data_IF_274444260395
#
_entry.id   IF_274444260395
#
_cell.length_a   1.000
_cell.length_b   1.000
_cell.length_c   1.000
_cell.angle_alpha   90.00
_cell.angle_beta   90.00
_cell.angle_gamma   90.00
#
_symmetry.space_group_name_H-M   'P 1'
#
loop_
_entity.id
_entity.type
_entity.pdbx_description
1 polymer ?
#
# COMPACT_ATOMS: atom_id res chain seq x y z
N UNK A 1 13.08 11.17 7.83
CA UNK A 1 11.63 12.01 7.66
C UNK A 1 10.55 11.44 8.39
N UNK A 2 9.28 12.25 8.16
CA UNK A 2 8.30 12.06 8.88
C UNK A 2 7.17 10.86 8.20
N UNK A 3 6.08 10.34 7.98
CA UNK A 3 5.51 9.47 7.66
C UNK A 3 4.65 9.97 6.82
N UNK A 4 4.29 11.50 6.57
CA UNK A 4 3.35 11.99 5.49
C UNK A 4 4.20 12.36 4.58
N UNK A 5 6.00 12.69 4.68
CA UNK A 5 6.82 13.71 3.71
C UNK A 5 7.00 11.82 2.93
N UNK A 6 7.61 10.85 3.72
CA UNK A 6 7.62 9.38 2.91
C UNK A 6 6.58 8.92 2.17
N UNK A 7 5.28 9.10 2.54
CA UNK A 7 3.94 9.53 1.56
C UNK A 7 4.38 9.75 0.46
N UNK A 8 4.05 11.23 0.23
CA UNK A 8 4.31 12.28 -0.83
C UNK A 8 5.92 11.80 -1.89
N UNK A 9 6.61 11.66 -1.14
CA UNK A 9 7.84 11.14 -1.75
C UNK A 9 7.38 9.93 -2.74
N UNK A 10 6.99 8.75 -2.18
CA UNK A 10 6.76 7.80 -2.52
C UNK A 10 5.80 7.75 -3.82
N UNK A 11 4.62 8.81 -3.53
CA UNK A 11 3.29 8.97 -4.30
C UNK A 11 3.58 9.86 -5.98
N UNK A 12 4.99 10.62 -5.33
CA UNK A 12 5.43 11.20 -6.25
C UNK A 12 6.51 10.87 -7.75
N UNK A 13 6.68 9.73 -7.17
CA UNK A 13 7.63 8.43 -7.89
C UNK A 13 6.77 7.79 -8.38
N UNK A 14 5.22 7.15 -7.89
CA UNK A 14 4.18 6.26 -9.03
C UNK A 14 3.92 6.31 -10.16
N UNK A 15 3.81 5.62 -11.15
CA UNK A 15 2.93 5.51 -12.47
C UNK A 15 1.80 7.11 -12.32
N UNK A 16 1.57 7.64 -13.27
CA UNK A 16 0.35 8.26 -13.42
C UNK A 16 -0.42 7.61 -13.71
N UNK A 17 -0.97 6.01 -13.94
CA UNK A 17 -1.61 4.96 -13.87
C UNK A 17 -1.91 4.44 -12.89
N UNK A 18 -1.48 4.55 -11.86
CA UNK A 18 -1.91 4.09 -10.22
C UNK A 18 -3.07 4.82 -10.02
N UNK A 19 -3.81 3.46 -8.96
CA UNK A 19 -5.16 4.33 -8.70
C UNK A 19 -5.01 4.54 -7.07
N UNK A 20 -3.58 4.02 -7.11
CA UNK A 20 -3.25 4.13 -5.05
C UNK A 20 -3.56 5.65 -4.54
N UNK A 21 -3.66 5.74 -3.43
CA UNK A 21 -4.16 6.89 -2.49
C UNK A 21 -3.43 6.80 -1.53
N UNK A 22 -2.48 7.62 -0.84
CA UNK A 22 -1.78 7.72 0.35
C UNK A 22 -2.64 7.77 1.57
N UNK A 23 -3.02 7.53 2.67
CA UNK A 23 -4.08 7.07 3.89
C UNK A 23 -3.35 8.13 4.88
N UNK A 24 -3.41 8.92 4.36
CA UNK A 24 -2.74 10.37 5.26
C UNK A 24 -3.39 9.99 6.93
N UNK A 25 -2.66 9.65 7.85
CA UNK A 25 -3.24 9.71 9.57
C UNK A 25 -4.10 8.51 10.03
N UNK A 26 -3.81 7.48 8.75
CA UNK A 26 -4.36 6.33 9.16
C UNK A 26 -2.86 5.77 9.71
N UNK A 27 -3.29 4.77 11.15
CA UNK A 27 -1.91 3.86 11.65
C UNK A 27 -2.96 2.37 12.37
N UNK A 28 -2.01 1.57 11.78
CA UNK A 28 -2.40 -0.06 12.10
C UNK A 28 -1.59 -0.61 12.72
N UNK A 29 -2.19 0.11 14.74
CA UNK A 29 -1.33 -0.71 15.70
C UNK A 29 -1.09 -1.79 15.87
N UNK A 30 -1.20 -2.54 14.88
CA UNK A 30 -1.26 -4.08 15.19
C UNK A 30 -0.06 -4.87 14.90
N UNK A 31 1.03 -4.01 14.37
CA UNK A 31 2.51 -4.34 14.30
C UNK A 31 3.39 -4.26 15.78
N UNK A 32 3.42 -5.47 15.84
CA UNK A 32 4.62 -6.29 16.97
C UNK A 32 5.73 -5.00 16.83
N UNK A 33 6.27 -4.67 15.11
CA UNK A 33 7.50 -3.92 15.11
C UNK A 33 7.40 -2.84 15.39
N UNK A 34 8.12 -1.81 16.03
CA UNK A 34 8.32 -0.96 16.93
C UNK A 34 9.52 -0.20 15.73
N UNK A 35 10.19 -1.01 15.50
CA UNK A 35 11.10 -0.46 14.75
C UNK A 35 11.23 0.34 13.53
N UNK A 36 9.85 -0.26 13.04
CA UNK A 36 9.65 0.12 11.82
C UNK A 36 8.73 1.54 11.97
N UNK A 37 8.16 2.40 10.92
CA UNK A 37 7.51 3.16 10.79
C UNK A 37 6.97 2.82 9.12
N UNK A 38 5.31 2.66 9.29
CA UNK A 38 4.29 2.06 7.81
C UNK A 38 3.92 3.24 7.88
N UNK A 39 4.19 3.46 6.48
CA UNK A 39 3.00 4.44 5.69
C UNK A 39 1.98 3.52 4.61
N UNK A 40 1.14 3.93 4.72
CA UNK A 40 -0.29 3.28 4.16
C UNK A 40 -0.68 3.97 2.85
N UNK A 41 -1.49 3.38 2.00
CA UNK A 41 -2.17 3.54 0.64
C UNK A 41 -3.46 2.82 0.33
N UNK A 42 -3.95 2.83 0.02
CA UNK A 42 -5.48 2.62 -0.53
C UNK A 42 -5.85 2.14 -1.86
N UNK A 43 -5.93 1.07 -2.64
CA UNK A 43 -6.47 0.93 -4.06
C UNK A 43 -7.73 0.33 -3.75
N UNK A 44 -9.07 0.82 -4.79
CA UNK A 44 -9.75 0.30 -4.54
C UNK A 44 -10.58 -0.58 -6.26
N UNK A 45 -11.18 -1.71 -6.08
CA UNK A 45 -11.95 -2.17 -7.11
C UNK A 45 -12.26 -0.94 -8.14
N UNK A 46 -12.29 -1.53 -9.86
CA UNK A 46 -13.19 -0.18 -10.54
C UNK A 46 -14.12 -0.92 -10.53
N UNK A 47 -14.88 -1.80 -10.14
CA UNK A 47 -15.89 -1.92 -10.36
C UNK A 47 -16.91 -1.69 -8.92
N UNK A 48 -17.96 -1.01 -9.47
CA UNK A 48 -18.76 0.08 -8.73
C UNK A 48 -19.40 -1.15 -7.59
N UNK A 49 -20.10 -2.05 -8.25
CA UNK A 49 -20.78 -3.19 -7.02
C UNK A 49 -20.02 -3.70 -6.36
N UNK A 50 -18.47 -3.65 -6.53
CA UNK A 50 -17.66 -4.98 -6.03
C UNK A 50 -17.44 -4.43 -4.29
N UNK A 51 -17.42 -3.05 -4.40
CA UNK A 51 -16.65 -2.66 -2.79
C UNK A 51 -15.75 -2.54 -2.40
N UNK A 52 -14.83 -3.47 -3.01
CA UNK A 52 -13.44 -3.82 -2.29
C UNK A 52 -12.03 -2.40 -2.23
N UNK A 53 -12.09 -2.42 -0.89
CA UNK A 53 -10.56 -1.82 -0.75
C UNK A 53 -9.59 -2.59 -0.75
N UNK A 54 -8.03 -2.56 -0.62
CA UNK A 54 -7.14 -3.24 -0.06
C UNK A 54 -5.91 -1.85 0.33
N UNK A 55 -6.04 -2.44 1.53
CA UNK A 55 -4.66 -1.94 1.80
C UNK A 55 -3.44 -2.32 2.07
N UNK A 56 -2.66 -1.06 1.18
CA UNK A 56 -1.01 -1.49 0.73
C UNK A 56 -0.18 -0.55 1.96
N UNK A 57 1.20 -1.12 1.97
CA UNK A 57 2.11 -0.68 2.95
C UNK A 57 3.48 -1.00 2.95
N UNK A 58 4.25 0.24 2.91
CA UNK A 58 5.31 -0.33 3.37
C UNK A 58 6.30 0.02 4.50
N UNK A 59 7.25 -1.11 4.92
CA UNK A 59 7.66 -1.07 6.12
C UNK A 59 9.63 -0.49 6.34
N UNK A 60 9.91 1.22 6.88
CA UNK A 60 10.83 1.50 6.91
C UNK A 60 11.44 1.33 8.31
N UNK A 61 12.35 1.13 8.08
CA UNK A 61 12.98 0.97 9.46
C UNK A 61 13.67 2.55 9.81
N UNK A 62 13.19 2.55 11.10
CA UNK A 62 13.35 3.90 11.82
C UNK A 62 14.97 4.61 11.75
N UNK A 63 16.08 3.21 11.94
CA UNK A 63 16.97 3.77 11.67
C UNK A 63 17.39 4.20 10.31
N UNK A 64 16.74 4.49 9.27
CA UNK A 64 17.37 4.85 8.28
C UNK A 64 17.04 6.51 8.10
N UNK A 65 18.34 6.78 7.41
CA UNK A 65 18.66 8.12 6.95
C UNK A 65 17.45 7.97 6.01
N UNK A 66 17.24 9.59 5.46
CA UNK A 66 16.63 10.30 4.58
C UNK A 66 16.91 10.26 3.17
N UNK A 67 18.17 9.80 3.41
CA UNK A 67 18.98 9.59 1.79
C UNK A 67 18.60 8.22 1.42
N UNK A 68 18.87 7.64 2.45
CA UNK A 68 18.73 5.94 2.34
C UNK A 68 17.35 5.58 1.77
N UNK A 69 16.40 5.90 2.14
CA UNK A 69 15.36 6.16 1.92
C UNK A 69 14.67 6.74 0.69
N UNK A 70 15.49 7.91 0.74
CA UNK A 70 15.49 8.51 -0.86
C UNK A 70 16.22 7.29 -2.35
N UNK A 71 17.17 6.58 -1.72
CA UNK A 71 17.74 5.81 -2.68
C UNK A 71 16.51 4.36 -2.81
N UNK A 72 15.96 4.01 -1.78
CA UNK A 72 15.55 2.87 -1.58
C UNK A 72 14.23 3.15 -2.23
N UNK A 73 13.51 4.77 -2.65
CA UNK A 73 12.36 4.66 -3.20
C UNK A 73 11.28 3.81 -4.47
N UNK A 74 12.39 4.14 -5.40
CA UNK A 74 12.31 3.66 -6.83
C UNK A 74 11.77 1.98 -6.27
N UNK A 75 12.42 1.31 -5.46
CA UNK A 75 12.22 -0.75 -4.95
C UNK A 75 10.91 -0.36 -4.44
N UNK A 76 10.87 0.57 -3.15
CA UNK A 76 9.53 0.63 -3.49
C UNK A 76 8.25 0.74 -3.37
N UNK A 77 8.19 2.16 -4.54
CA UNK A 77 7.05 1.98 -5.16
C UNK A 77 6.87 0.57 -6.23
N UNK A 78 8.24 0.40 -6.91
CA UNK A 78 8.12 -1.19 -7.97
C UNK A 78 7.13 -2.09 -6.71
N UNK A 79 7.57 -2.35 -6.46
CA UNK A 79 6.78 -2.79 -5.09
C UNK A 79 4.91 -3.33 -4.94
N UNK A 80 5.03 -1.76 -4.44
CA UNK A 80 3.52 -1.00 -4.22
C UNK A 80 2.77 -1.41 -5.44
N UNK A 81 3.27 -0.89 -6.56
CA UNK A 81 2.29 -1.09 -7.96
C UNK A 81 2.67 -2.74 -8.38
N UNK A 82 3.09 -3.46 -8.08
CA UNK A 82 3.18 -5.17 -7.92
C UNK A 82 1.96 -5.09 -7.61
N UNK A 83 1.77 -4.90 -5.89
CA UNK A 83 0.72 -5.52 -5.58
C UNK A 83 -0.49 -4.36 -5.80
N UNK A 84 -0.97 -3.85 -6.64
CA UNK A 84 -1.63 -2.81 -6.96
C UNK A 84 -1.87 -3.99 -8.45
N UNK A 85 -1.06 -4.14 -9.02
CA UNK A 85 -1.29 -5.10 -10.33
C UNK A 85 -2.15 -6.50 -9.84
N UNK A 86 -1.51 -7.21 -8.86
CA UNK A 86 -1.85 -8.29 -8.01
C UNK A 86 -3.61 -8.20 -8.02
N UNK A 87 -3.49 -6.90 -6.83
CA UNK A 87 -5.45 -6.38 -6.76
C UNK A 87 -6.35 -6.82 -8.01
N UNK A 88 -5.60 -5.52 -9.15
CA UNK A 88 -6.65 -6.03 -10.19
C UNK A 88 -6.78 -7.52 -11.18
N UNK A 89 -5.58 -7.86 -10.90
CA UNK A 89 -5.29 -9.10 -11.74
C UNK A 89 -6.78 -10.23 -10.52
N UNK A 90 -7.32 -10.01 -10.08
CA UNK A 90 -8.21 -11.09 -9.27
C UNK A 90 -9.65 -10.11 -9.48
N UNK A 91 -10.77 -11.15 -9.70
CA UNK A 91 -11.85 -10.62 -10.15
C UNK A 91 -12.67 -10.08 -9.00
N UNK A 92 -14.06 -9.66 -9.10
CA UNK A 92 -15.03 -9.33 -7.88
C UNK A 92 -15.12 -10.74 -6.96
N UNK A 93 -15.09 -12.22 -7.62
CA UNK A 93 -15.68 -12.93 -7.08
C UNK A 93 -14.31 -13.21 -5.65
N UNK A 94 -13.22 -13.47 -6.28
CA UNK A 94 -11.86 -13.32 -5.36
C UNK A 94 -12.22 -11.75 -4.26
N UNK A 95 -12.26 -11.06 -4.68
CA UNK A 95 -12.41 -10.31 -3.91
C UNK A 95 -13.49 -10.37 -2.59
N UNK A 96 -15.11 -11.07 -3.56
CA UNK A 96 -15.90 -10.93 -2.32
C UNK A 96 -15.49 -12.43 -0.96
N UNK A 97 -14.41 -13.15 -1.64
CA UNK A 97 -14.25 -13.87 -0.27
C UNK A 97 -12.64 -13.48 0.47
N UNK A 98 -12.14 -12.56 -0.40
CA UNK A 98 -10.85 -11.98 0.78
C UNK A 98 -11.68 -10.82 1.62
N UNK A 99 -12.77 -10.50 1.23
CA UNK A 99 -13.69 -9.51 2.04
C UNK A 99 -14.19 -10.14 3.11
N UNK A 100 -14.63 -11.21 2.95
CA UNK A 100 -15.58 -11.92 4.23
C UNK A 100 -15.13 -13.29 4.78
N UNK A 101 -13.85 -13.47 4.28
CA UNK A 101 -12.49 -14.48 4.74
C UNK A 101 -12.75 -16.10 4.34
N UNK A 102 -13.93 -16.29 3.39
CA UNK A 102 -14.59 -17.60 3.29
C UNK A 102 -13.62 -17.84 1.80
N UNK A 103 -12.94 -19.74 2.45
CA UNK A 103 -12.38 -19.66 0.76
C UNK A 103 -13.60 -20.90 0.54
N UNK A 104 -13.86 -21.36 -0.97
CA UNK A 104 -15.26 -22.15 -1.30
C UNK A 104 -13.76 -23.13 -1.92
N UNK A 105 -14.26 -24.50 -1.58
CA UNK A 105 -13.47 -25.47 -1.88
C UNK A 105 -13.65 -26.22 -3.54
#
# INVERSE_FOLDING_TARGET
MKDSDIQQLIFSKMSPKTTMRPLKGFKLNVSANTEFQKVFFSVRCLQEECDTAALLSVEISKSKSDLEIENAVSSLVERLERQERSFYSMDCHMHGMMKTGIVED
#
